data_IF_818364611763
#
_entry.id   IF_818364611763
#
_cell.length_a   1.000
_cell.length_b   1.000
_cell.length_c   1.000
_cell.angle_alpha   90.00
_cell.angle_beta   90.00
_cell.angle_gamma   90.00
#
_symmetry.space_group_name_H-M   'P 1'
#
loop_
_entity.id
_entity.type
_entity.pdbx_description
1 polymer ?
#
# COMPACT_ATOMS: atom_id res chain seq x y z
N UNK A 1 63.58 13.49 -34.29
CA UNK A 1 63.89 14.18 -33.11
C UNK A 1 63.21 15.78 -32.55
N UNK A 2 61.99 16.58 -32.70
CA UNK A 2 60.77 15.77 -31.12
C UNK A 2 60.09 16.66 -31.53
N UNK A 3 58.78 15.85 -30.55
CA UNK A 3 57.56 16.27 -30.94
C UNK A 3 56.89 17.52 -30.38
N UNK A 4 56.04 18.19 -30.91
CA UNK A 4 54.88 19.25 -30.32
C UNK A 4 53.39 18.99 -31.01
N UNK A 5 52.93 18.57 -30.13
CA UNK A 5 51.19 19.01 -30.83
C UNK A 5 50.85 20.28 -30.04
N UNK A 6 49.51 20.67 -30.65
CA UNK A 6 48.28 21.46 -29.56
C UNK A 6 46.93 20.49 -30.04
N UNK A 7 46.63 20.21 -28.30
CA UNK A 7 45.08 20.45 -28.29
C UNK A 7 43.94 19.88 -28.97
N UNK A 8 43.08 18.96 -28.43
CA UNK A 8 41.60 18.59 -28.54
C UNK A 8 40.82 19.78 -29.09
N UNK A 9 39.92 20.03 -29.44
CA UNK A 9 38.41 20.79 -29.19
C UNK A 9 37.73 20.29 -30.18
N UNK A 10 36.04 20.05 -29.45
CA UNK A 10 35.32 19.76 -30.43
C UNK A 10 34.79 17.82 -30.81
N UNK A 11 34.84 17.53 -30.13
CA UNK A 11 33.55 16.28 -29.83
C UNK A 11 32.63 16.56 -28.85
N UNK A 12 31.82 17.33 -29.12
CA UNK A 12 30.50 17.67 -28.25
C UNK A 12 29.56 18.49 -28.65
N UNK A 13 28.96 18.03 -30.13
CA UNK A 13 27.99 18.81 -30.71
C UNK A 13 26.77 18.56 -31.63
N UNK A 14 26.78 16.58 -31.45
CA UNK A 14 26.10 15.69 -32.23
C UNK A 14 25.59 14.93 -31.79
N UNK A 15 25.04 14.64 -30.26
CA UNK A 15 24.58 13.87 -29.28
C UNK A 15 22.89 14.14 -28.92
N UNK A 16 22.58 15.78 -29.18
CA UNK A 16 21.40 16.58 -28.40
C UNK A 16 20.14 16.82 -28.93
N UNK A 17 20.18 16.02 -30.40
CA UNK A 17 19.08 16.86 -31.28
C UNK A 17 18.45 15.89 -31.59
N UNK A 18 18.92 14.52 -31.45
CA UNK A 18 17.93 13.25 -31.65
C UNK A 18 16.47 12.75 -31.03
N UNK A 19 16.85 13.17 -29.75
CA UNK A 19 15.48 12.79 -28.62
C UNK A 19 14.91 13.70 -28.47
N UNK A 20 14.27 14.78 -29.22
CA UNK A 20 13.13 15.35 -29.34
C UNK A 20 12.58 15.39 -30.43
N UNK A 21 12.55 14.41 -31.44
CA UNK A 21 11.53 13.94 -32.51
C UNK A 21 10.96 13.06 -32.52
N UNK A 22 10.83 12.01 -31.45
CA UNK A 22 9.79 11.15 -31.05
C UNK A 22 8.76 10.90 -29.86
N UNK A 23 8.88 12.44 -29.14
CA UNK A 23 7.85 12.55 -28.42
C UNK A 23 6.61 13.50 -28.75
N UNK A 24 6.65 13.54 -30.23
CA UNK A 24 5.77 14.44 -30.85
C UNK A 24 4.42 13.55 -31.47
N UNK A 25 4.80 12.49 -32.12
CA UNK A 25 4.19 11.50 -32.62
C UNK A 25 3.30 10.42 -31.97
N UNK A 26 2.90 10.18 -30.65
CA UNK A 26 2.42 9.71 -29.86
C UNK A 26 1.25 9.98 -29.24
N UNK A 27 1.13 12.02 -28.96
CA UNK A 27 0.26 12.58 -28.35
C UNK A 27 -1.15 12.63 -29.42
N UNK A 28 -1.02 12.72 -30.84
CA UNK A 28 -1.83 12.90 -31.84
C UNK A 28 -2.87 11.71 -32.42
N UNK A 29 -2.21 10.47 -31.90
CA UNK A 29 -3.00 9.37 -32.27
C UNK A 29 -4.00 8.69 -31.20
N UNK A 30 -3.65 8.90 -29.76
CA UNK A 30 -4.87 8.78 -28.74
C UNK A 30 -6.36 9.91 -28.73
N UNK A 31 -6.00 10.71 -29.32
CA UNK A 31 -7.37 11.14 -28.45
C UNK A 31 -8.71 11.11 -29.95
N UNK A 32 -8.51 10.38 -31.29
CA UNK A 32 -9.65 9.93 -31.70
C UNK A 32 -10.01 8.62 -31.61
N UNK A 33 -8.77 7.50 -30.69
CA UNK A 33 -9.69 6.13 -30.99
C UNK A 33 -10.35 5.99 -29.31
N UNK A 34 -10.22 7.42 -28.51
CA UNK A 34 -11.13 7.22 -27.21
C UNK A 34 -12.56 8.14 -28.04
N UNK A 35 -12.53 9.13 -28.68
CA UNK A 35 -14.38 9.14 -28.84
C UNK A 35 -14.67 8.67 -29.78
N UNK A 36 -14.35 7.30 -30.51
CA UNK A 36 -14.90 6.41 -31.79
C UNK A 36 -15.43 5.12 -30.57
N UNK A 37 -15.12 4.94 -29.75
CA UNK A 37 -15.31 3.98 -29.15
C UNK A 37 -16.72 4.12 -27.93
N UNK A 38 -16.90 5.51 -27.79
CA UNK A 38 -18.17 5.92 -26.95
C UNK A 38 -19.35 6.26 -27.65
N UNK A 39 -19.49 5.96 -29.28
CA UNK A 39 -20.54 6.03 -29.99
C UNK A 39 -20.69 4.62 -30.21
N UNK A 40 -21.07 3.42 -29.88
CA UNK A 40 -21.19 1.93 -30.13
C UNK A 40 -22.04 1.43 -29.08
N UNK A 41 -22.61 2.30 -28.12
CA UNK A 41 -23.82 1.72 -27.65
C UNK A 41 -25.21 2.25 -28.22
N UNK A 42 -25.47 1.02 -29.10
CA UNK A 42 -26.61 1.48 -29.80
C UNK A 42 -27.94 0.96 -28.62
N UNK A 43 -28.58 1.76 -28.62
CA UNK A 43 -29.84 1.69 -27.55
C UNK A 43 -30.20 0.22 -27.67
N UNK A 44 -29.86 -0.73 -26.73
CA UNK A 44 -30.63 -1.80 -25.97
C UNK A 44 -31.69 -0.90 -25.78
N UNK A 45 -33.32 -1.20 -25.91
CA UNK A 45 -34.55 -0.80 -25.77
C UNK A 45 -34.80 -1.55 -24.41
N UNK A 46 -35.20 -0.73 -22.89
CA UNK A 46 -34.79 -0.91 -21.88
C UNK A 46 -35.74 -2.12 -21.50
N UNK A 47 -35.23 -2.94 -21.28
CA UNK A 47 -36.19 -4.30 -21.19
C UNK A 47 -36.55 -3.82 -19.64
N UNK A 48 -37.59 -4.31 -19.48
CA UNK A 48 -38.23 -4.09 -18.43
C UNK A 48 -37.40 -5.10 -16.73
N UNK A 49 -36.45 -4.08 -16.27
CA UNK A 49 -35.49 -4.26 -15.17
C UNK A 49 -36.02 -5.42 -14.51
N UNK A 50 -35.88 -6.90 -14.55
CA UNK A 50 -35.88 -8.03 -13.65
C UNK A 50 -36.13 -7.31 -12.09
N UNK A 51 -36.90 -7.05 -11.62
CA UNK A 51 -37.35 -6.83 -10.24
C UNK A 51 -36.33 -5.89 -9.11
N UNK A 52 -36.22 -4.60 -9.39
CA UNK A 52 -35.26 -4.18 -8.65
C UNK A 52 -36.06 -3.99 -7.29
N UNK A 53 -36.44 -5.42 -6.71
CA UNK A 53 -37.04 -5.95 -6.19
C UNK A 53 -36.81 -7.00 -5.27
N UNK A 54 -35.92 -7.19 -4.67
CA UNK A 54 -35.31 -7.89 -3.35
C UNK A 54 -34.09 -6.88 -2.31
N UNK A 55 -34.34 -6.31 -1.71
CA UNK A 55 -33.68 -6.25 -0.32
C UNK A 55 -33.37 -7.16 -0.61
N UNK A 56 -31.91 -7.62 -0.73
CA UNK A 56 -30.82 -8.63 -0.38
C UNK A 56 -30.98 -8.89 1.06
N UNK A 57 -30.72 -10.34 1.24
CA UNK A 57 -30.75 -10.94 2.44
C UNK A 57 -29.80 -10.32 3.30
N UNK A 58 -29.90 -9.79 4.52
CA UNK A 58 -29.57 -8.99 5.95
C UNK A 58 -28.23 -9.92 5.59
N UNK A 59 -27.82 -11.17 5.65
CA UNK A 59 -27.00 -11.90 5.50
C UNK A 59 -25.61 -11.20 4.39
N UNK A 60 -26.26 -11.11 3.22
CA UNK A 60 -25.40 -10.63 2.00
C UNK A 60 -24.85 -9.59 2.34
N UNK A 61 -25.72 -8.67 2.77
CA UNK A 61 -24.69 -7.11 3.28
C UNK A 61 -24.11 -7.09 3.60
N UNK A 62 -24.19 -7.82 4.98
CA UNK A 62 -23.36 -8.29 5.96
C UNK A 62 -21.56 -8.41 6.15
N UNK A 63 -22.23 -9.97 5.27
CA UNK A 63 -21.02 -10.29 4.07
C UNK A 63 -20.28 -10.02 3.66
N UNK A 64 -21.04 -8.94 2.34
CA UNK A 64 -19.99 -7.76 1.61
C UNK A 64 -19.61 -6.93 2.57
N UNK A 65 -19.79 -5.71 3.59
CA UNK A 65 -18.73 -5.38 4.06
C UNK A 65 -17.96 -5.91 4.54
N UNK A 66 -17.94 -7.48 4.91
CA UNK A 66 -16.86 -7.52 5.80
C UNK A 66 -15.94 -8.35 4.38
N UNK A 67 -16.61 -8.75 3.46
CA UNK A 67 -15.03 -9.12 2.03
C UNK A 67 -14.54 -7.31 1.98
N UNK A 68 -15.86 -6.40 1.48
CA UNK A 68 -15.11 -5.17 1.45
C UNK A 68 -13.92 -5.13 2.10
N UNK A 69 -14.63 -4.89 3.88
CA UNK A 69 -13.11 -4.36 4.54
C UNK A 69 -12.08 -4.85 4.95
N UNK A 70 -12.51 -6.55 4.28
CA UNK A 70 -11.22 -7.25 4.06
C UNK A 70 -9.74 -6.87 2.95
N UNK A 71 -10.85 -6.11 2.09
CA UNK A 71 -10.14 -5.88 0.91
C UNK A 71 -9.06 -4.64 1.15
N UNK A 72 -9.89 -3.51 1.85
CA UNK A 72 -9.45 -2.50 2.36
C UNK A 72 -8.13 -2.56 3.18
N UNK A 73 -8.68 -3.18 4.40
CA UNK A 73 -7.48 -3.56 5.52
C UNK A 73 -5.91 -4.38 4.61
N UNK A 74 -5.71 -5.14 4.19
CA UNK A 74 -4.89 -5.84 2.84
C UNK A 74 -4.12 -4.83 2.35
N UNK A 75 -4.73 -3.97 1.81
CA UNK A 75 -4.51 -2.60 1.11
C UNK A 75 -3.60 -1.76 1.77
N UNK A 76 -3.90 -1.17 3.15
CA UNK A 76 -3.51 -0.39 4.01
C UNK A 76 -2.54 -1.34 5.10
N UNK A 77 -2.50 -2.81 4.93
CA UNK A 77 -1.43 -3.18 5.31
C UNK A 77 -0.64 -3.15 4.16
N UNK A 78 -0.65 -3.28 2.84
CA UNK A 78 0.47 -3.11 2.05
C UNK A 78 0.91 -1.85 1.84
N UNK A 79 0.19 -0.84 1.53
CA UNK A 79 0.32 0.47 1.85
C UNK A 79 1.67 0.56 3.13
N UNK A 80 1.06 0.47 3.86
CA UNK A 80 1.72 0.47 5.56
C UNK A 80 3.39 -0.28 5.35
N UNK A 81 3.49 -1.59 4.57
CA UNK A 81 5.03 -2.22 4.19
C UNK A 81 5.92 -1.31 3.21
N UNK A 82 4.63 -0.74 2.86
CA UNK A 82 5.29 0.02 1.36
C UNK A 82 6.45 1.07 1.86
N UNK A 83 5.40 1.93 2.74
CA UNK A 83 6.38 3.57 3.34
C UNK A 83 7.00 2.71 4.83
N UNK A 84 7.11 1.62 5.49
CA UNK A 84 8.06 1.11 5.94
C UNK A 84 9.85 0.88 5.47
N UNK A 85 9.71 0.58 3.69
CA UNK A 85 10.55 0.08 3.59
C UNK A 85 10.95 1.13 2.95
N UNK A 86 10.06 2.37 2.60
CA UNK A 86 10.41 3.75 1.86
C UNK A 86 10.76 4.42 3.01
N UNK A 87 11.25 4.02 4.07
CA UNK A 87 11.64 5.12 5.18
C UNK A 87 11.23 6.10 5.99
N UNK A 88 9.42 5.87 6.06
CA UNK A 88 8.71 7.02 6.59
C UNK A 88 7.63 6.09 7.45
N UNK A 89 7.93 6.01 8.64
CA UNK A 89 7.71 5.04 9.78
C UNK A 89 6.21 5.77 10.06
N UNK A 90 5.98 7.29 9.82
CA UNK A 90 5.07 7.95 10.38
C UNK A 90 3.98 7.83 9.32
N UNK A 91 3.99 7.82 8.14
CA UNK A 91 2.86 7.26 7.08
C UNK A 91 2.71 5.79 7.52
N UNK A 92 3.43 5.03 7.41
CA UNK A 92 3.42 3.74 8.41
C UNK A 92 2.06 3.22 8.97
N UNK A 93 2.67 4.44 10.21
CA UNK A 93 1.79 4.06 11.45
C UNK A 93 0.25 4.52 10.99
N UNK A 94 0.24 5.65 9.92
CA UNK A 94 -0.85 6.28 9.79
C UNK A 94 -1.96 5.12 8.68
N UNK A 95 -0.88 4.13 8.09
CA UNK A 95 -1.95 3.24 7.35
C UNK A 95 -2.07 1.79 8.09
N UNK A 96 -1.75 1.52 9.25
CA UNK A 96 -1.68 0.37 10.25
C UNK A 96 -2.63 0.85 11.07
N UNK A 97 -3.23 2.14 11.30
CA UNK A 97 -4.12 2.57 12.24
C UNK A 97 -5.36 2.38 11.46
N UNK A 98 -5.21 2.85 10.00
CA UNK A 98 -6.45 2.33 9.14
C UNK A 98 -6.86 0.91 8.53
N UNK A 99 -5.54 -0.24 8.85
CA UNK A 99 -5.88 -1.37 8.83
C UNK A 99 -6.58 -1.68 10.08
N UNK A 100 -6.48 -1.47 11.32
CA UNK A 100 -6.90 -1.95 12.51
C UNK A 100 -8.18 -1.45 12.60
N UNK A 101 -8.84 -0.38 12.07
CA UNK A 101 -10.28 0.14 12.17
C UNK A 101 -10.94 -0.92 10.80
N UNK A 102 -10.53 -1.21 10.00
CA UNK A 102 -10.62 -1.83 8.85
C UNK A 102 -11.14 -3.86 9.50
N UNK A 103 -10.06 -4.20 10.32
CA UNK A 103 -10.20 -5.36 11.06
C UNK A 103 -11.06 -5.21 11.77
N UNK A 104 -11.48 -4.14 12.66
CA UNK A 104 -12.12 -4.25 13.60
C UNK A 104 -14.30 -4.96 12.98
N UNK A 105 -13.79 -4.68 11.80
CA UNK A 105 -15.31 -5.39 11.28
C UNK A 105 -14.87 -6.80 10.83
N UNK A 106 -13.15 -6.91 10.48
CA UNK A 106 -13.28 -8.63 9.67
C UNK A 106 -13.01 -9.12 10.75
N UNK A 107 -12.36 -8.78 11.61
CA UNK A 107 -12.54 -9.89 12.91
C UNK A 107 -11.43 -11.33 12.64
N UNK A 108 -10.76 -11.04 11.50
CA UNK A 108 -9.58 -11.98 11.18
C UNK A 108 -8.17 -11.79 10.66
N UNK A 109 -7.42 -12.88 10.97
CA UNK A 109 -6.18 -12.21 10.48
C UNK A 109 -5.64 -12.17 9.14
N UNK A 110 -5.02 -11.50 8.79
CA UNK A 110 -4.11 -11.37 7.37
C UNK A 110 -4.18 -13.16 6.37
N UNK A 111 -4.33 -12.70 5.14
CA UNK A 111 -3.97 -13.78 4.46
C UNK A 111 -2.55 -13.84 4.09
N UNK A 112 -2.35 -14.61 5.10
CA UNK A 112 -0.71 -14.98 5.23
C UNK A 112 0.10 -15.33 4.26
N UNK A 113 -0.57 -15.36 2.93
CA UNK A 113 0.62 -15.96 1.86
C UNK A 113 1.32 -14.34 0.73
N UNK A 114 1.02 -13.79 1.22
CA UNK A 114 1.97 -12.53 0.73
C UNK A 114 3.07 -11.75 1.78
N UNK A 115 3.21 -12.08 2.92
CA UNK A 115 3.80 -11.14 3.90
C UNK A 115 4.68 -12.21 3.85
N UNK A 116 6.00 -11.58 4.45
CA UNK A 116 7.07 -11.96 5.21
C UNK A 116 7.00 -11.79 6.85
N UNK A 117 7.27 -12.90 7.29
CA UNK A 117 7.24 -12.86 8.93
C UNK A 117 7.98 -11.89 9.82
N UNK A 118 9.01 -11.40 9.10
CA UNK A 118 10.18 -10.40 9.83
C UNK A 118 9.03 -8.73 9.62
N UNK A 119 8.40 -8.70 8.42
CA UNK A 119 7.64 -7.21 7.80
C UNK A 119 6.19 -7.33 8.90
N UNK A 120 6.03 -8.33 9.45
CA UNK A 120 4.54 -8.13 10.29
C UNK A 120 5.38 -7.61 11.54
N UNK A 121 6.09 -8.44 12.00
CA UNK A 121 7.02 -8.30 13.30
C UNK A 121 7.41 -6.94 13.73
N UNK A 122 7.88 -6.17 12.33
CA UNK A 122 8.52 -4.84 12.34
C UNK A 122 7.15 -3.79 12.25
N UNK A 123 5.82 -4.36 11.90
CA UNK A 123 4.57 -3.00 11.58
C UNK A 123 4.32 -3.41 13.16
N UNK A 124 4.60 -4.52 14.03
CA UNK A 124 4.09 -4.55 15.33
C UNK A 124 4.80 -3.95 16.37
N UNK A 125 6.20 -4.05 16.17
CA UNK A 125 7.25 -2.78 16.68
C UNK A 125 6.91 -1.59 16.21
N UNK A 126 6.91 -1.35 14.94
CA UNK A 126 6.36 0.10 15.04
C UNK A 126 5.15 0.39 15.87
N UNK A 127 3.88 -0.28 15.95
CA UNK A 127 3.22 0.07 16.62
C UNK A 127 3.37 0.38 17.97
N UNK A 128 4.46 -0.87 18.57
CA UNK A 128 4.87 -0.35 20.11
C UNK A 128 5.66 1.06 20.89
N UNK A 129 6.62 1.46 19.98
CA UNK A 129 7.64 2.37 19.50
C UNK A 129 6.60 4.06 19.51
N UNK A 130 5.59 3.90 18.81
CA UNK A 130 4.67 4.86 18.83
C UNK A 130 3.44 5.30 19.37
N UNK A 131 3.27 4.08 20.47
CA UNK A 131 1.94 4.42 21.26
C UNK A 131 2.21 4.87 22.30
N UNK A 132 1.44 5.90 23.05
CA UNK A 132 1.49 6.28 24.54
C UNK A 132 1.14 5.11 25.68
N UNK A 133 1.98 5.38 26.29
CA UNK A 133 2.12 4.49 27.23
C UNK A 133 0.99 4.78 28.45
N UNK A 134 0.47 4.08 29.49
CA UNK A 134 0.30 2.10 29.11
C UNK A 134 -0.48 1.93 27.40
N UNK A 135 0.37 1.08 27.33
CA UNK A 135 -0.54 0.57 26.03
C UNK A 135 -1.45 -0.03 26.20
N UNK A 136 -2.55 0.47 24.65
CA UNK A 136 -3.91 -0.19 25.25
C UNK A 136 -3.85 -1.95 24.93
N UNK A 137 -4.59 -2.31 26.10
CA UNK A 137 -4.57 -4.21 25.67
C UNK A 137 -5.41 -4.47 24.33
N UNK A 138 -6.57 -4.08 24.53
CA UNK A 138 -7.79 -4.29 23.21
C UNK A 138 -6.94 -3.92 21.81
N UNK A 139 -6.18 -3.20 21.65
CA UNK A 139 -5.52 -3.00 20.50
C UNK A 139 -4.13 -3.62 19.78
N UNK A 140 -3.41 -3.93 21.17
CA UNK A 140 -2.31 -5.07 20.84
C UNK A 140 -2.74 -6.57 20.83
N UNK A 141 -4.01 -6.70 21.26
CA UNK A 141 -4.66 -8.03 21.20
C UNK A 141 -5.16 -8.16 19.42
N UNK A 142 -5.59 -7.06 19.01
CA UNK A 142 -6.33 -7.05 17.90
C UNK A 142 -5.32 -7.09 17.00
N UNK A 143 -4.11 -6.52 17.23
CA UNK A 143 -3.12 -6.45 16.20
C UNK A 143 -2.23 -7.63 16.09
N UNK A 144 -1.98 -8.04 17.25
CA UNK A 144 -1.31 -9.64 17.29
C UNK A 144 -2.38 -10.67 16.68
N UNK A 145 -3.50 -10.63 17.11
CA UNK A 145 -4.43 -11.58 16.01
C UNK A 145 -4.73 -11.28 14.69
N UNK A 146 -4.67 -9.88 14.62
CA UNK A 146 -4.54 -9.60 12.89
C UNK A 146 -3.42 -9.72 12.02
N UNK A 147 -1.79 -9.92 12.71
CA UNK A 147 -0.76 -9.97 12.33
C UNK A 147 -0.33 -11.66 12.15
N UNK A 148 -1.12 -12.90 13.03
CA UNK A 148 -1.12 -13.79 13.24
C UNK A 148 0.41 -13.76 14.13
N UNK A 149 0.47 -13.14 14.46
CA UNK A 149 1.72 -12.91 15.85
C UNK A 149 1.49 -13.86 17.02
N UNK A 150 2.54 -15.27 17.35
CA UNK A 150 2.27 -16.18 18.55
C UNK A 150 2.72 -14.91 19.95
N UNK A 151 1.60 -15.05 20.68
CA UNK A 151 2.06 -14.26 21.74
C UNK A 151 3.59 -14.25 22.84
N UNK A 152 4.77 -15.55 22.48
CA UNK A 152 5.47 -15.43 22.84
C UNK A 152 6.47 -14.67 22.53
N UNK A 153 6.41 -14.17 20.91
CA UNK A 153 6.96 -13.34 20.20
C UNK A 153 6.72 -12.03 20.01
N UNK A 154 5.36 -11.57 20.28
CA UNK A 154 4.96 -10.69 20.65
C UNK A 154 5.73 -9.89 22.19
N UNK A 155 5.30 -10.25 23.11
CA UNK A 155 5.82 -10.31 24.36
C UNK A 155 7.32 -10.42 24.24
N UNK A 156 7.98 -10.71 23.71
CA UNK A 156 9.21 -10.63 23.28
C UNK A 156 9.87 -8.80 22.40
N UNK A 157 9.01 -9.26 21.91
CA UNK A 157 8.79 -7.75 20.93
C UNK A 157 8.74 -6.31 21.72
N UNK A 158 7.35 -6.45 22.80
CA UNK A 158 7.09 -5.61 23.58
C UNK A 158 8.19 -5.13 24.62
N UNK A 159 8.92 -5.95 24.98
CA UNK A 159 10.12 -6.20 26.39
C UNK A 159 11.33 -5.43 25.63
N UNK A 160 11.62 -5.99 24.31
CA UNK A 160 12.76 -5.55 23.05
C UNK A 160 12.74 -3.76 22.66
N UNK A 161 10.91 -3.30 22.85
CA UNK A 161 11.00 -1.80 22.36
C UNK A 161 11.27 -1.49 24.17
N UNK A 162 10.64 -1.85 25.18
CA UNK A 162 10.76 -1.07 26.35
C UNK A 162 11.74 -0.97 26.79
N UNK A 163 12.82 -1.89 26.26
CA UNK A 163 14.05 -1.98 27.34
C UNK A 163 14.92 -0.87 26.04
N UNK A 164 14.94 -1.13 24.72
CA UNK A 164 15.66 -0.30 24.05
C UNK A 164 15.56 1.29 24.53
N UNK A 165 14.14 1.94 25.03
CA UNK A 165 14.51 2.90 25.29
C UNK A 165 14.99 3.74 26.28
N UNK A 166 15.65 2.67 27.44
CA UNK A 166 16.12 2.95 28.24
C UNK A 166 17.97 3.15 27.88
N UNK A 167 17.96 2.59 26.85
CA UNK A 167 20.00 3.07 26.48
C UNK A 167 20.32 4.10 26.25
N UNK A 168 19.30 5.01 26.17
CA UNK A 168 20.21 6.58 26.10
C UNK A 168 20.45 7.18 27.37
N UNK A 169 21.37 6.85 28.31
CA UNK A 169 21.95 7.50 29.30
C UNK A 169 22.65 7.27 30.12
N UNK A 170 23.88 6.54 30.10
CA UNK A 170 24.45 7.52 31.32
C UNK A 170 26.74 7.31 30.48
#
# INVERSE_FOLDING_TARGET
>A
MVLQAPAQQHSQRQGAAVWLAIAALVAAAGYRWVSQNSSKQAAVPPQPDPDVGQLGDPSDTKEYQKALARTRQAVSVHKALGFMTAGTPARAMVELKRALNENAIVREPLLNARYEKKQLQDLYRLHVQNSEMPLQFSTLLQLREMLALPDNEAEALEAEVMNSGVQFSI
#
